data_IF_476808026167
#
_entry.id   IF_476808026167
#
_cell.length_a   1.000
_cell.length_b   1.000
_cell.length_c   1.000
_cell.angle_alpha   90.00
_cell.angle_beta   90.00
_cell.angle_gamma   90.00
#
_symmetry.space_group_name_H-M   'P 1'
#
loop_
_entity.id
_entity.type
_entity.pdbx_description
1 polymer ?
#
# COMPACT_ATOMS: atom_id res chain seq x y z
N UNK A 1 17.71 -24.31 -31.90
CA UNK A 1 17.28 -23.60 -32.15
C UNK A 1 16.10 -23.39 -30.84
N UNK A 2 16.45 -22.76 -30.07
CA UNK A 2 16.16 -22.76 -29.08
C UNK A 2 14.61 -21.87 -29.24
N UNK A 3 13.40 -22.05 -28.71
CA UNK A 3 12.48 -21.11 -28.60
C UNK A 3 12.58 -19.78 -28.22
N UNK A 4 12.19 -18.55 -29.02
CA UNK A 4 12.12 -17.49 -28.11
C UNK A 4 11.10 -17.32 -27.31
N UNK A 5 11.40 -17.21 -25.76
CA UNK A 5 10.66 -17.01 -25.17
C UNK A 5 10.45 -15.04 -25.62
N UNK A 6 9.33 -15.29 -25.86
CA UNK A 6 9.15 -13.87 -26.45
C UNK A 6 8.29 -13.07 -25.41
N UNK A 7 8.49 -12.82 -24.20
CA UNK A 7 8.01 -11.92 -23.38
C UNK A 7 8.54 -12.48 -21.91
N UNK A 8 9.92 -11.98 -21.40
CA UNK A 8 10.46 -12.06 -20.11
C UNK A 8 9.60 -11.62 -19.28
N UNK A 9 8.64 -10.81 -19.26
CA UNK A 9 7.75 -10.14 -18.78
C UNK A 9 7.15 -10.97 -17.39
N UNK A 10 6.63 -11.86 -18.18
CA UNK A 10 5.58 -12.96 -17.46
C UNK A 10 6.96 -13.71 -16.39
N UNK A 11 7.76 -13.18 -15.59
CA UNK A 11 8.20 -13.62 -14.55
C UNK A 11 7.06 -13.48 -12.90
N UNK A 12 6.64 -14.56 -13.03
CA UNK A 12 5.63 -14.52 -11.51
C UNK A 12 6.88 -14.55 -10.94
N UNK A 13 7.94 -14.43 -10.66
CA UNK A 13 8.86 -14.28 -9.96
C UNK A 13 9.28 -13.01 -9.32
N UNK A 14 8.75 -11.91 -9.62
CA UNK A 14 8.90 -10.42 -9.42
C UNK A 14 8.56 -10.90 -8.00
N UNK A 15 9.85 -10.27 -7.39
CA UNK A 15 9.83 -10.53 -5.16
C UNK A 15 8.73 -9.82 -4.89
N UNK A 16 7.86 -9.65 -4.32
CA UNK A 16 7.03 -8.34 -3.68
C UNK A 16 8.62 -7.91 -2.46
N UNK A 17 8.76 -6.65 -2.82
CA UNK A 17 9.79 -6.30 -1.86
C UNK A 17 8.46 -5.47 -1.40
N UNK A 18 8.98 -5.99 0.26
CA UNK A 18 8.39 -5.46 1.46
C UNK A 18 8.66 -3.90 1.77
N UNK A 19 7.34 -3.18 0.98
CA UNK A 19 7.32 -2.03 1.19
C UNK A 19 6.86 -1.35 2.19
N UNK A 20 7.14 -1.35 3.60
CA UNK A 20 7.43 -0.76 4.98
C UNK A 20 7.69 0.54 5.48
N UNK A 21 6.80 1.89 6.22
CA UNK A 21 7.39 2.62 6.74
C UNK A 21 6.88 2.86 8.06
N UNK A 22 7.80 3.04 8.94
CA UNK A 22 7.40 3.28 9.83
C UNK A 22 8.08 4.69 10.73
N UNK A 23 7.41 5.38 11.88
CA UNK A 23 7.76 6.16 12.04
C UNK A 23 9.40 5.94 13.39
N UNK A 24 9.90 7.19 13.32
CA UNK A 24 11.14 6.75 14.33
C UNK A 24 10.46 6.82 16.35
N UNK A 25 9.42 7.97 16.05
CA UNK A 25 8.98 7.72 18.07
C UNK A 25 7.78 6.42 17.66
N UNK A 26 7.61 5.74 18.90
CA UNK A 26 7.50 4.85 19.62
C UNK A 26 6.05 5.38 20.39
N UNK A 27 4.86 4.19 20.47
CA UNK A 27 3.86 4.23 21.46
C UNK A 27 4.62 3.78 23.04
N UNK A 28 4.16 4.00 23.94
CA UNK A 28 4.37 3.22 25.41
C UNK A 28 4.36 1.41 25.43
N UNK A 29 4.03 0.99 24.35
CA UNK A 29 4.22 -0.15 24.06
C UNK A 29 5.61 -0.94 23.06
N UNK A 30 6.06 -0.24 22.59
CA UNK A 30 7.18 0.24 21.52
C UNK A 30 6.79 -0.26 20.20
N UNK A 31 5.68 0.08 19.92
CA UNK A 31 5.01 0.00 18.75
C UNK A 31 5.19 1.44 17.65
N UNK A 32 5.71 1.80 16.77
CA UNK A 32 5.84 2.76 15.88
C UNK A 32 4.44 3.80 16.45
N UNK A 33 4.35 5.10 16.47
CA UNK A 33 3.43 5.73 16.03
C UNK A 33 2.83 5.89 14.79
N UNK A 34 3.03 6.04 13.60
CA UNK A 34 3.02 5.98 12.49
C UNK A 34 3.64 4.26 12.12
N UNK A 35 2.54 3.76 11.39
CA UNK A 35 2.66 2.45 10.48
C UNK A 35 2.69 2.68 9.18
N UNK A 36 2.74 2.15 8.00
CA UNK A 36 2.28 2.12 6.88
C UNK A 36 2.98 0.94 5.82
N UNK A 37 2.28 0.40 5.05
CA UNK A 37 2.71 -1.19 4.72
C UNK A 37 2.05 -1.05 3.18
N UNK A 38 2.95 -1.71 2.10
CA UNK A 38 2.24 -2.27 0.74
C UNK A 38 1.80 -3.79 1.23
N UNK A 39 1.09 -4.32 0.77
CA UNK A 39 0.44 -5.82 1.04
C UNK A 39 0.38 -6.29 -0.69
N UNK A 40 1.28 -7.23 -0.92
CA UNK A 40 1.22 -7.75 -2.63
C UNK A 40 0.82 -9.16 -2.52
N UNK A 41 0.45 -9.56 -3.29
CA UNK A 41 -0.43 -10.72 -3.72
C UNK A 41 -0.59 -11.28 -5.26
N UNK A 42 0.22 -12.28 -5.96
CA UNK A 42 -0.05 -13.13 -7.06
C UNK A 42 -1.34 -13.52 -6.91
N UNK A 43 -2.58 -13.13 -7.57
CA UNK A 43 -4.10 -13.51 -7.81
C UNK A 43 -4.08 -14.49 -8.64
N UNK A 44 -4.93 -15.64 -8.67
CA UNK A 44 -5.38 -16.74 -9.61
C UNK A 44 -5.66 -16.31 -11.14
N UNK A 45 -6.15 -15.25 -11.03
CA UNK A 45 -6.31 -14.39 -12.18
C UNK A 45 -5.24 -14.08 -13.21
N UNK A 46 -4.15 -14.54 -12.85
CA UNK A 46 -2.43 -13.99 -13.24
C UNK A 46 -2.62 -12.76 -13.31
N UNK A 47 -2.71 -12.07 -11.69
CA UNK A 47 -2.34 -10.32 -12.18
C UNK A 47 -1.82 -9.95 -10.21
N UNK A 48 -1.01 -9.24 -10.42
CA UNK A 48 -0.43 -8.72 -9.08
C UNK A 48 -2.05 -7.71 -8.28
N UNK A 49 -2.01 -8.09 -6.95
CA UNK A 49 -3.27 -7.28 -6.46
C UNK A 49 -2.26 -7.01 -5.11
N UNK A 50 -2.33 -5.67 -4.66
CA UNK A 50 -1.40 -4.66 -4.20
C UNK A 50 -2.58 -3.91 -3.10
N UNK A 51 -2.45 -4.63 -1.73
CA UNK A 51 -3.29 -4.25 -0.69
C UNK A 51 -2.34 -3.09 0.12
N UNK A 52 -2.69 -2.40 1.23
CA UNK A 52 -2.25 -1.80 1.83
C UNK A 52 -2.90 -1.19 3.38
N UNK A 53 -1.83 -1.12 4.52
CA UNK A 53 -2.07 -0.96 5.89
C UNK A 53 -1.85 0.52 6.33
N UNK A 54 -2.21 0.88 7.02
CA UNK A 54 -2.25 2.64 7.40
C UNK A 54 -2.62 2.30 9.12
N UNK A 55 -1.89 3.16 10.30
CA UNK A 55 -1.47 2.75 11.26
C UNK A 55 -1.18 4.77 11.95
N UNK A 56 -2.12 5.15 12.37
CA UNK A 56 -1.53 6.72 13.08
C UNK A 56 -1.94 7.05 14.58
N UNK A 57 -1.17 6.52 15.50
CA UNK A 57 -1.30 6.86 16.57
C UNK A 57 -2.06 5.55 17.23
N UNK A 58 -3.49 5.33 17.02
CA UNK A 58 -4.56 4.43 17.85
C UNK A 58 -5.62 4.56 16.74
N UNK A 59 -5.91 4.92 16.08
CA UNK A 59 -6.69 4.81 14.40
C UNK A 59 -5.61 4.07 13.12
N UNK A 60 -6.60 2.91 13.27
CA UNK A 60 -6.13 2.10 11.93
C UNK A 60 -6.77 2.19 11.08
N UNK A 61 -6.67 2.01 9.66
CA UNK A 61 -7.26 1.69 8.50
C UNK A 61 -6.45 0.74 7.53
N UNK A 62 -7.36 -0.57 7.03
CA UNK A 62 -6.28 -1.31 6.02
C UNK A 62 -7.31 -2.15 5.06
N UNK A 63 -6.68 -2.05 3.88
CA UNK A 63 -7.15 -3.04 3.00
C UNK A 63 -6.12 -4.41 2.50
N UNK A 64 -7.02 -5.21 2.65
CA UNK A 64 -6.13 -6.53 2.33
C UNK A 64 -6.15 -7.62 1.32
N UNK A 65 -5.65 -7.92 0.23
CA UNK A 65 -5.74 -8.27 -1.02
C UNK A 65 -6.39 -10.09 -0.48
N UNK A 66 -6.99 -10.75 0.17
CA UNK A 66 -6.98 -12.25 0.62
C UNK A 66 -8.72 -11.59 1.35
N UNK A 67 -8.86 -10.70 1.39
CA UNK A 67 -9.97 -10.38 2.41
C UNK A 67 -10.93 -9.24 2.18
N UNK A 68 -11.23 -8.88 0.93
CA UNK A 68 -11.61 -7.77 -0.22
C UNK A 68 -13.25 -7.58 1.19
N UNK A 69 -13.75 -8.96 1.14
CA UNK A 69 -15.10 -8.77 2.42
C UNK A 69 -15.13 -8.35 3.16
N UNK A 70 -14.09 -8.30 4.01
CA UNK A 70 -14.19 -8.04 5.64
C UNK A 70 -14.43 -6.96 5.53
N UNK A 71 -13.85 -5.91 4.53
CA UNK A 71 -14.56 -4.35 4.89
C UNK A 71 -15.99 -3.73 4.33
N UNK A 72 -16.81 -4.67 3.77
CA UNK A 72 -18.06 -5.31 3.50
C UNK A 72 -19.04 -5.22 4.79
N UNK A 73 -17.92 -6.17 5.34
CA UNK A 73 -18.79 -6.83 6.86
C UNK A 73 -18.47 -5.35 8.14
N UNK A 74 -17.44 -4.51 7.80
CA UNK A 74 -17.32 -3.33 8.96
C UNK A 74 -18.49 -1.61 8.40
N UNK A 75 -19.19 -2.42 7.62
CA UNK A 75 -20.63 -1.00 7.25
C UNK A 75 -21.31 -0.42 8.70
N UNK A 76 -20.18 0.16 8.85
CA UNK A 76 -20.76 1.23 10.19
C UNK A 76 -19.79 1.81 10.70
N UNK A 77 -18.39 1.99 9.98
CA UNK A 77 -17.88 3.24 9.76
C UNK A 77 -17.27 4.11 8.82
N UNK A 78 -17.18 5.19 8.92
CA UNK A 78 -17.39 6.30 8.03
C UNK A 78 -16.04 6.20 8.04
N UNK A 79 -15.36 6.04 6.38
CA UNK A 79 -13.79 6.42 5.72
C UNK A 79 -13.09 4.86 5.72
N UNK A 80 -12.46 4.29 4.36
CA UNK A 80 -12.73 4.89 3.18
C UNK A 80 -12.74 3.93 2.48
N UNK A 81 -14.00 4.04 1.73
CA UNK A 81 -14.85 3.04 0.37
C UNK A 81 -13.47 2.58 -0.92
N UNK A 82 -13.46 1.31 -0.90
CA UNK A 82 -13.19 0.85 -2.68
C UNK A 82 -14.33 -0.57 -2.68
N UNK A 83 -14.69 -0.17 -3.42
CA UNK A 83 -15.35 -1.01 -4.52
C UNK A 83 -14.72 -2.55 -5.10
N UNK A 84 -15.11 -3.46 -4.86
CA UNK A 84 -14.24 -4.64 -5.47
C UNK A 84 -13.94 -4.64 -6.76
N UNK A 85 -14.42 -3.70 -7.69
CA UNK A 85 -14.38 -3.53 -9.15
C UNK A 85 -13.39 -2.41 -9.27
N UNK A 86 -12.90 -1.36 -8.31
CA UNK A 86 -11.67 -0.43 -8.00
C UNK A 86 -10.76 -1.45 -7.35
N UNK A 87 -10.26 -2.39 -7.24
CA UNK A 87 -9.17 -3.22 -6.50
C UNK A 87 -7.78 -2.41 -7.79
N UNK A 88 -6.87 -2.24 -7.04
CA UNK A 88 -5.81 -2.14 -7.61
C UNK A 88 -4.93 -3.54 -8.53
N UNK A 89 -4.93 -3.61 -9.53
CA UNK A 89 -4.75 -5.15 -10.10
C UNK A 89 -3.70 -4.51 -11.52
N UNK A 90 -2.70 -5.01 -11.67
CA UNK A 90 -2.13 -5.40 -13.04
C UNK A 90 -1.53 -6.36 -13.45
N UNK A 91 -1.16 -6.84 -14.83
CA UNK A 91 0.16 -7.91 -14.99
C UNK A 91 1.63 -7.50 -14.10
N UNK A 92 1.59 -6.18 -14.19
CA UNK A 92 2.82 -5.50 -13.80
C UNK A 92 2.88 -5.12 -12.38
N UNK A 93 3.83 -5.39 -11.58
CA UNK A 93 3.90 -5.25 -10.04
C UNK A 93 3.74 -3.78 -9.96
N UNK A 94 4.42 -2.78 -10.69
CA UNK A 94 5.13 -1.09 -10.03
C UNK A 94 4.15 -0.97 -10.82
N UNK A 95 3.32 -1.13 -11.51
CA UNK A 95 1.64 -0.41 -11.81
C UNK A 95 0.64 -0.52 -10.24
N UNK A 96 0.85 -1.78 -10.11
CA UNK A 96 -0.43 -2.22 -8.78
C UNK A 96 0.04 -1.84 -7.90
N UNK A 97 1.03 -1.77 -7.72
CA UNK A 97 1.79 -1.34 -6.33
C UNK A 97 1.49 0.41 -6.43
N UNK A 98 1.93 1.10 -7.54
CA UNK A 98 1.70 2.49 -7.66
C UNK A 98 0.54 2.83 -7.52
N UNK A 99 -0.44 2.17 -8.01
CA UNK A 99 -1.63 2.48 -7.52
C UNK A 99 -2.26 2.32 -6.01
N UNK A 100 -1.69 1.19 -5.40
CA UNK A 100 -1.79 0.89 -3.97
C UNK A 100 -1.54 1.94 -3.22
N UNK A 101 -0.08 1.93 -3.59
CA UNK A 101 0.57 3.39 -2.63
C UNK A 101 -0.06 4.57 -2.89
N UNK A 102 -0.56 5.44 -3.85
CA UNK A 102 -1.37 6.36 -3.66
C UNK A 102 -2.56 6.38 -3.18
N UNK A 103 -3.42 5.47 -3.44
CA UNK A 103 -4.60 4.98 -2.30
C UNK A 103 -3.65 5.40 -0.80
N UNK A 104 -3.02 4.60 -0.42
CA UNK A 104 -2.38 4.64 0.76
C UNK A 104 -1.70 6.05 1.39
N UNK A 105 -1.68 6.63 0.56
CA UNK A 105 -0.77 8.11 0.86
C UNK A 105 -2.14 8.57 1.15
N UNK A 106 -3.37 8.98 0.29
CA UNK A 106 -4.84 9.45 -0.15
C UNK A 106 -5.02 9.20 1.97
N UNK A 107 -5.16 7.72 2.32
CA UNK A 107 -5.67 7.58 3.92
C UNK A 107 -4.59 8.17 4.76
N UNK A 108 -3.09 8.03 4.49
CA UNK A 108 -2.65 8.87 5.53
C UNK A 108 -2.66 10.20 5.65
N UNK A 109 -3.66 11.14 4.24
CA UNK A 109 -3.25 12.39 4.46
C UNK A 109 -4.99 12.56 5.19
N UNK A 110 -5.64 11.83 5.11
CA UNK A 110 -7.19 11.93 5.78
C UNK A 110 -6.70 11.24 7.50
N UNK A 111 -5.83 10.64 7.55
CA UNK A 111 -5.24 10.24 8.91
C UNK A 111 -4.59 11.16 9.75
N UNK A 112 -3.86 12.24 9.25
CA UNK A 112 -3.45 13.33 9.96
C UNK A 112 -3.82 14.07 11.30
N UNK A 113 -5.59 14.31 11.42
CA UNK A 113 -6.33 14.25 12.29
C UNK A 113 -6.14 13.58 13.50
N UNK A 114 -5.64 12.36 13.27
CA UNK A 114 -5.53 11.40 14.62
C UNK A 114 -3.91 11.15 14.90
N UNK A 115 -3.30 12.33 14.31
CA UNK A 115 -1.93 12.05 14.87
C UNK A 115 -1.80 12.92 16.41
N UNK A 116 -0.27 11.89 16.95
CA UNK A 116 -0.44 12.48 18.63
C UNK A 116 0.31 13.72 19.13
N UNK A 117 1.02 14.11 18.11
CA UNK A 117 1.72 15.46 18.46
C UNK A 117 2.13 15.92 16.78
N UNK A 118 2.15 17.27 16.87
CA UNK A 118 2.88 17.80 15.67
C UNK A 118 4.00 17.51 15.13
N UNK A 119 4.96 16.70 15.42
CA UNK A 119 6.32 16.13 15.25
C UNK A 119 6.24 14.91 14.76
N UNK A 120 4.73 13.80 15.37
CA UNK A 120 4.35 13.16 14.39
C UNK A 120 3.66 13.22 12.81
N UNK A 121 2.84 14.51 12.80
CA UNK A 121 2.68 14.77 11.89
C UNK A 121 3.31 15.17 10.92
N UNK A 122 4.63 15.87 11.32
CA UNK A 122 5.31 15.63 10.17
C UNK A 122 6.18 14.77 9.69
N UNK A 123 6.48 13.71 10.79
CA UNK A 123 6.92 12.04 10.13
C UNK A 123 5.76 11.49 9.30
N UNK A 124 4.37 11.99 9.59
CA UNK A 124 3.50 11.25 8.54
C UNK A 124 3.65 11.98 7.16
N UNK A 125 3.95 12.97 7.09
CA UNK A 125 4.35 13.76 6.30
C UNK A 125 6.00 13.20 5.32
N UNK A 126 6.28 12.84 6.07
CA UNK A 126 8.01 12.44 5.53
C UNK A 126 7.78 10.85 4.93
N UNK A 127 6.79 10.10 5.45
CA UNK A 127 6.12 8.90 5.36
C UNK A 127 5.68 8.79 3.84
N UNK A 128 4.63 10.05 3.73
CA UNK A 128 3.72 10.48 2.95
C UNK A 128 4.75 10.59 1.58
N UNK A 129 5.91 11.84 1.60
CA UNK A 129 6.49 11.80 0.67
C UNK A 129 7.68 10.61 -0.11
N UNK A 130 8.14 9.68 0.95
CA UNK A 130 8.80 8.60 0.62
C UNK A 130 8.04 7.48 -0.03
N UNK A 131 6.48 7.69 -0.16
CA UNK A 131 5.53 6.44 -0.68
C UNK A 131 5.37 7.07 -1.96
N UNK A 132 5.33 8.39 -2.10
CA UNK A 132 4.90 9.12 -3.50
C UNK A 132 6.81 8.91 -4.39
N UNK A 133 7.32 9.25 -3.95
CA UNK A 133 9.05 9.12 -4.45
C UNK A 133 8.92 7.57 -4.78
N UNK A 134 8.45 6.44 -3.61
CA UNK A 134 8.52 5.41 -4.52
C UNK A 134 7.90 5.13 -5.62
N UNK A 135 6.35 5.35 -5.32
CA UNK A 135 5.50 5.30 -6.57
C UNK A 135 5.93 5.51 -7.98
N UNK A 136 6.88 7.32 -7.89
CA UNK A 136 6.87 7.43 -8.94
C UNK A 136 7.91 6.85 -9.91
N UNK A 137 9.10 6.41 -8.45
CA UNK A 137 10.06 5.43 -9.42
C UNK A 137 9.59 3.98 -9.99
N UNK A 138 8.87 3.68 -9.48
CA UNK A 138 7.71 2.46 -10.31
C UNK A 138 7.29 2.68 -11.47
N UNK A 139 6.75 3.79 -11.73
CA UNK A 139 5.86 4.20 -12.81
C UNK A 139 7.21 4.89 -13.94
N UNK A 140 8.27 5.40 -13.01
CA UNK A 140 9.47 6.02 -14.03
C UNK A 140 10.37 4.95 -14.73
N UNK A 141 10.01 3.78 -14.46
CA UNK A 141 10.91 2.29 -15.00
C UNK A 141 10.03 2.00 -16.13
N UNK A 142 9.84 2.66 -17.22
CA UNK A 142 9.32 2.50 -18.24
C UNK A 142 10.45 2.31 -19.39
N UNK A 143 10.78 0.95 -20.01
CA UNK A 143 12.35 1.34 -20.71
C UNK A 143 11.85 2.23 -22.07
#
# INVERSE_FOLDING_TARGET
>A
MQPFELFPETLPNAKPELCEWHSSAVDQWGHPLIEARLISMWSERQAWVCGWFARVGQAVDEWYPAFPRKHLEHVGAPWPWYRLDEIPTSGEFGVAAAIAGRALKIVLEQMVPYSPSPEATDELRTIQHAIESRCRGWLGATP
#
